data_IF_065537099387
#
_entry.id   IF_065537099387
#
_cell.length_a   1.000
_cell.length_b   1.000
_cell.length_c   1.000
_cell.angle_alpha   90.00
_cell.angle_beta   90.00
_cell.angle_gamma   90.00
#
_symmetry.space_group_name_H-M   'P 1'
#
loop_
_entity.id
_entity.type
_entity.pdbx_description
1 polymer ?
#
# COMPACT_ATOMS: atom_id res chain seq x y z
N UNK A 1 -1.28 -15.02 20.45
CA UNK A 1 -0.54 -14.88 19.71
C UNK A 1 -0.25 -13.34 19.30
N UNK A 2 1.66 -13.22 19.64
CA UNK A 2 1.79 -11.68 19.58
C UNK A 2 2.24 -11.39 18.00
N UNK A 3 1.43 -9.96 17.64
CA UNK A 3 1.63 -9.65 16.52
C UNK A 3 2.97 -9.63 16.15
N UNK A 4 3.53 -10.05 14.61
CA UNK A 4 4.58 -9.90 14.71
C UNK A 4 5.06 -8.06 14.26
N UNK A 5 5.68 -7.21 14.61
CA UNK A 5 5.96 -5.71 14.44
C UNK A 5 7.60 -5.27 13.95
N UNK A 6 7.82 -5.11 12.27
CA UNK A 6 8.73 -4.50 12.35
C UNK A 6 9.18 -2.92 12.16
N UNK A 7 9.78 -2.89 12.91
CA UNK A 7 10.09 -1.39 12.61
C UNK A 7 11.25 -1.11 11.30
N UNK A 8 10.69 -0.08 10.58
CA UNK A 8 11.81 -0.05 9.53
C UNK A 8 12.22 2.44 9.77
N UNK A 9 13.47 2.51 9.57
CA UNK A 9 13.71 3.87 9.88
C UNK A 9 12.62 4.90 8.77
N UNK A 10 11.85 5.91 9.36
CA UNK A 10 10.79 6.61 8.33
C UNK A 10 12.22 7.43 7.01
N UNK A 11 12.71 6.60 6.03
CA UNK A 11 13.51 7.59 5.20
C UNK A 11 12.75 7.85 3.79
N UNK A 12 11.61 7.61 4.22
CA UNK A 12 10.44 7.76 2.90
C UNK A 12 9.61 9.55 3.27
N UNK A 13 9.42 10.06 4.36
CA UNK A 13 8.81 11.15 4.46
C UNK A 13 9.65 11.43 5.76
N UNK A 14 10.55 12.76 5.73
CA UNK A 14 10.67 13.20 7.50
C UNK A 14 9.62 14.01 7.99
N UNK A 15 10.16 15.26 8.77
CA UNK A 15 8.99 16.29 9.42
C UNK A 15 8.48 16.93 8.32
N UNK A 16 7.13 16.47 8.06
CA UNK A 16 5.78 16.89 7.68
C UNK A 16 5.52 17.94 8.03
N UNK A 17 5.21 18.67 6.81
CA UNK A 17 5.22 20.73 6.99
C UNK A 17 3.58 20.23 7.42
N UNK A 18 2.86 20.58 9.07
CA UNK A 18 1.02 20.38 8.75
C UNK A 18 0.18 21.17 8.16
N UNK A 19 -0.71 20.57 7.10
CA UNK A 19 -1.80 21.64 7.01
C UNK A 19 -3.25 21.27 6.76
N UNK A 20 -4.22 22.08 6.20
CA UNK A 20 -5.66 21.45 6.28
C UNK A 20 -6.29 21.03 4.89
N UNK A 21 -6.57 20.29 4.94
CA UNK A 21 -7.53 19.85 3.71
C UNK A 21 -8.18 20.95 2.49
N UNK A 22 -8.44 21.55 2.14
CA UNK A 22 -9.11 22.50 1.38
C UNK A 22 -10.57 21.74 0.50
N UNK A 23 -9.99 20.98 -0.76
CA UNK A 23 -10.45 20.86 -1.54
C UNK A 23 -9.34 19.78 -2.92
N UNK A 24 -10.28 19.02 -3.13
CA UNK A 24 -9.45 18.34 -4.70
C UNK A 24 -10.00 19.24 -5.69
N UNK A 25 -9.05 19.35 -6.65
CA UNK A 25 -9.16 20.30 -7.62
C UNK A 25 -8.95 18.40 -9.29
N UNK A 26 -8.51 17.55 -8.77
CA UNK A 26 -8.49 16.79 -9.60
C UNK A 26 -7.82 14.99 -8.88
N UNK A 27 -7.48 14.44 -9.56
CA UNK A 27 -6.85 13.06 -9.24
C UNK A 27 -5.49 12.98 -8.85
N UNK A 28 -5.00 14.11 -9.13
CA UNK A 28 -3.36 14.25 -8.96
C UNK A 28 -3.39 15.14 -8.12
N UNK A 29 -4.54 16.21 -7.34
CA UNK A 29 -3.58 17.74 -7.43
C UNK A 29 -5.11 17.88 -5.87
N UNK A 30 -4.69 19.04 -4.85
CA UNK A 30 -5.81 19.54 -4.55
C UNK A 30 -4.89 21.06 -3.94
N UNK A 31 -5.99 21.57 -2.96
CA UNK A 31 -5.77 23.03 -2.44
C UNK A 31 -5.74 22.29 -1.19
N UNK A 32 -4.59 22.95 -0.17
CA UNK A 32 -4.36 22.58 1.22
C UNK A 32 -4.36 23.96 1.61
N UNK A 33 -4.29 24.34 3.25
CA UNK A 33 -3.77 25.59 3.58
C UNK A 33 -2.95 25.57 4.76
N UNK A 34 -1.75 25.91 4.22
CA UNK A 34 -0.34 25.81 5.66
C UNK A 34 -0.37 27.11 6.12
N UNK A 35 0.66 27.49 6.82
CA UNK A 35 0.56 28.83 7.69
C UNK A 35 1.11 29.61 6.75
N UNK A 36 1.72 29.42 5.73
CA UNK A 36 2.20 30.14 4.14
C UNK A 36 0.55 30.79 3.50
N UNK A 37 -0.29 29.85 3.60
CA UNK A 37 -1.69 29.79 2.86
C UNK A 37 -1.85 28.65 2.41
N UNK A 38 -2.75 29.29 1.25
CA UNK A 38 -3.13 28.17 0.11
C UNK A 38 -2.13 27.70 -0.71
N UNK A 39 -2.09 26.49 -0.84
CA UNK A 39 -0.63 25.68 -1.56
C UNK A 39 -1.83 24.47 -2.90
N UNK A 40 -1.31 24.73 -3.88
CA UNK A 40 -1.39 23.57 -4.65
C UNK A 40 -0.69 22.43 -4.22
N UNK A 41 -1.03 21.42 -4.22
CA UNK A 41 0.17 20.24 -3.54
C UNK A 41 -0.43 18.86 -4.60
N UNK A 42 0.42 17.85 -4.74
CA UNK A 42 0.00 16.49 -5.33
C UNK A 42 -0.23 15.29 -4.72
N UNK A 43 -1.46 14.45 -4.98
CA UNK A 43 -1.64 14.05 -4.62
C UNK A 43 -1.47 12.39 -4.66
N UNK A 44 -0.25 11.26 -4.20
CA UNK A 44 0.25 10.57 -5.01
C UNK A 44 -0.60 9.64 -4.91
N UNK A 45 -1.90 9.37 -5.29
CA UNK A 45 -2.87 8.57 -4.96
C UNK A 45 -3.81 8.51 -5.97
N UNK A 46 -4.61 7.78 -6.91
CA UNK A 46 -5.55 7.87 -7.75
C UNK A 46 -6.74 7.54 -7.70
N UNK A 47 -6.88 7.11 -6.03
CA UNK A 47 -8.09 6.57 -5.24
C UNK A 47 -8.88 7.90 -4.99
N UNK A 48 -10.14 7.47 -4.60
CA UNK A 48 -10.59 8.84 -4.10
C UNK A 48 -10.66 9.38 -2.70
N UNK A 49 -10.46 8.54 -2.06
CA UNK A 49 -9.77 8.64 -0.73
C UNK A 49 -10.82 9.51 0.31
N UNK A 50 -12.10 9.04 0.05
CA UNK A 50 -13.11 10.44 0.32
C UNK A 50 -13.17 10.83 2.20
N UNK A 51 -12.96 9.41 2.77
CA UNK A 51 -12.49 9.18 3.70
C UNK A 51 -11.57 9.91 4.98
N UNK A 52 -10.61 10.30 3.89
CA UNK A 52 -9.33 10.97 4.37
C UNK A 52 -9.04 12.46 3.75
N UNK A 53 -9.66 12.61 2.40
CA UNK A 53 -9.44 13.75 1.83
C UNK A 53 -10.68 14.86 1.57
N UNK A 54 -11.33 14.71 2.87
CA UNK A 54 -12.63 15.99 3.02
C UNK A 54 -12.09 17.78 3.35
N UNK A 55 -12.63 18.25 3.28
CA UNK A 55 -12.48 19.65 3.56
C UNK A 55 -12.28 19.79 5.11
N UNK A 56 -11.35 20.83 5.49
CA UNK A 56 -11.43 20.74 7.18
C UNK A 56 -10.64 19.78 7.65
N UNK A 57 -9.97 18.27 6.92
CA UNK A 57 -9.18 17.31 7.66
C UNK A 57 -7.98 17.85 7.94
N UNK A 58 -7.42 17.77 8.86
CA UNK A 58 -5.87 17.57 8.87
C UNK A 58 -4.47 17.06 8.40
N UNK A 59 -3.84 17.36 7.33
CA UNK A 59 -3.01 16.49 6.51
C UNK A 59 -1.10 16.86 6.84
N UNK A 60 -0.81 16.29 6.68
CA UNK A 60 1.19 16.35 6.48
C UNK A 60 1.53 16.20 5.32
N UNK A 61 2.37 17.48 4.51
CA UNK A 61 2.93 17.34 3.63
C UNK A 61 4.25 17.00 3.69
N UNK A 62 4.98 16.24 2.50
CA UNK A 62 5.90 16.38 2.40
C UNK A 62 6.70 17.16 1.62
N UNK A 63 8.03 18.03 1.61
CA UNK A 63 8.75 18.64 0.43
C UNK A 63 9.58 18.27 -0.07
N UNK A 64 9.11 17.89 -1.50
CA UNK A 64 9.67 17.12 -2.51
C UNK A 64 10.55 17.90 -3.47
N UNK A 65 10.17 19.32 -3.82
CA UNK A 65 10.32 20.06 -4.85
C UNK A 65 11.92 20.20 -5.05
N UNK A 66 12.05 19.61 -6.56
CA UNK A 66 13.16 19.15 -7.05
C UNK A 66 13.06 20.31 -8.23
N UNK A 67 13.85 20.76 -9.08
CA UNK A 67 14.17 21.60 -10.12
C UNK A 67 13.28 20.54 -11.35
N UNK A 68 11.99 21.58 -11.83
CA UNK A 68 11.36 21.10 -12.65
C UNK A 68 9.59 20.15 -12.42
N UNK A 69 9.68 19.99 -10.96
CA UNK A 69 8.18 20.06 -10.16
C UNK A 69 7.15 21.23 -10.62
N UNK A 70 5.68 20.63 -10.72
CA UNK A 70 4.77 22.46 -11.13
C UNK A 70 4.87 22.61 -8.99
N UNK A 71 4.36 21.67 -8.32
CA UNK A 71 4.40 21.48 -6.77
C UNK A 71 5.25 20.95 -6.13
N UNK A 72 5.69 22.01 -4.93
CA UNK A 72 6.53 21.90 -3.99
C UNK A 72 5.86 20.80 -2.92
N UNK A 73 5.06 20.66 -2.87
CA UNK A 73 4.78 19.74 -1.97
C UNK A 73 3.63 18.29 -2.61
N UNK A 74 3.85 16.82 -1.74
CA UNK A 74 3.08 16.08 -1.69
C UNK A 74 2.52 16.17 -0.95
N UNK A 75 1.56 15.81 -1.01
CA UNK A 75 0.08 15.45 0.28
C UNK A 75 0.87 13.51 1.07
N UNK A 76 1.09 13.72 2.08
CA UNK A 76 1.48 11.81 2.48
C UNK A 76 0.74 11.18 3.67
N UNK A 77 -0.11 12.07 3.94
CA UNK A 77 -0.47 11.79 5.07
C UNK A 77 -2.01 12.47 5.64
N UNK A 78 -2.96 11.85 6.02
CA UNK A 78 -4.17 12.36 6.20
C UNK A 78 -4.62 11.86 7.98
N UNK A 79 -5.21 12.47 8.90
CA UNK A 79 -5.66 12.46 9.86
C UNK A 79 -6.91 11.77 10.27
N UNK A 80 -6.91 10.41 10.87
CA UNK A 80 -8.50 9.88 11.23
C UNK A 80 -8.24 9.71 12.63
N UNK A 81 -9.53 9.24 13.14
CA UNK A 81 -10.03 8.95 14.97
C UNK A 81 -8.86 8.52 15.62
N UNK A 82 -8.29 7.30 14.63
CA UNK A 82 -7.14 6.31 15.05
C UNK A 82 -5.85 6.30 14.81
N UNK A 83 -5.44 7.92 14.12
CA UNK A 83 -3.70 8.07 14.19
C UNK A 83 -3.45 9.08 12.80
N UNK A 84 -2.77 9.10 12.44
CA UNK A 84 -1.85 9.43 10.93
C UNK A 84 -2.42 8.18 10.16
N UNK A 85 -2.98 8.38 9.11
CA UNK A 85 -2.48 7.26 8.34
C UNK A 85 -1.50 8.00 6.60
N UNK A 86 -1.23 7.45 6.22
CA UNK A 86 -0.47 7.66 5.24
C UNK A 86 -1.33 7.17 3.70
N UNK A 87 -1.72 8.32 2.89
CA UNK A 87 -2.18 7.91 1.35
C UNK A 87 -1.08 7.70 0.53
N UNK A 88 -0.05 8.18 0.52
CA UNK A 88 1.05 7.77 -1.00
C UNK A 88 0.86 5.93 -1.17
N UNK A 89 0.29 5.78 -2.43
CA UNK A 89 0.25 4.45 -2.96
C UNK A 89 1.39 3.84 -3.24
N UNK A 90 2.50 4.75 -3.94
CA UNK A 90 3.58 4.55 -3.95
C UNK A 90 4.52 4.12 -2.88
N UNK A 91 4.30 4.24 -1.58
CA UNK A 91 5.03 4.04 -0.20
C UNK A 91 5.16 2.10 -0.20
N UNK A 92 4.04 1.37 -0.32
CA UNK A 92 4.30 -0.12 -0.31
C UNK A 92 5.71 -0.82 -1.19
N UNK A 93 5.16 -0.52 -2.59
CA UNK A 93 6.87 -0.53 -3.27
C UNK A 93 7.61 -0.16 -2.81
N UNK A 94 8.33 1.20 -2.21
CA UNK A 94 9.30 1.67 -2.35
C UNK A 94 9.73 0.76 -0.14
N UNK A 95 8.62 0.27 0.02
CA UNK A 95 8.73 -0.49 1.63
C UNK A 95 9.32 -1.66 1.10
N UNK A 96 9.27 -2.40 0.27
CA UNK A 96 9.09 -3.90 -0.33
C UNK A 96 10.97 -3.60 -0.95
N UNK A 97 11.06 -2.80 -1.93
CA UNK A 97 12.34 -2.41 -2.34
C UNK A 97 13.30 -1.74 -1.43
N UNK A 98 13.44 -1.56 -0.13
CA UNK A 98 14.11 -1.43 0.71
C UNK A 98 14.63 -2.10 1.64
N UNK A 99 13.07 -2.80 2.38
CA UNK A 99 12.84 -3.25 3.40
C UNK A 99 12.90 -4.91 3.36
N UNK A 100 12.40 -5.41 2.29
CA UNK A 100 12.32 -7.04 1.86
C UNK A 100 12.80 -7.77 2.88
N UNK A 101 14.09 -7.71 3.58
CA UNK A 101 14.64 -8.46 3.90
C UNK A 101 14.19 -8.32 5.77
N UNK A 102 13.18 -6.94 6.02
CA UNK A 102 12.95 -7.41 7.11
C UNK A 102 11.35 -7.83 7.50
N UNK A 103 11.09 -8.49 6.29
CA UNK A 103 9.68 -9.03 6.91
C UNK A 103 9.82 -10.86 6.70
N UNK A 104 9.14 -11.31 7.74
CA UNK A 104 9.73 -13.02 7.95
C UNK A 104 9.54 -13.63 6.61
N UNK A 105 8.28 -13.70 5.84
CA UNK A 105 8.59 -14.51 4.66
C UNK A 105 9.60 -14.62 3.74
N UNK A 106 10.39 -13.74 3.70
CA UNK A 106 11.29 -13.16 2.93
C UNK A 106 12.84 -13.19 2.91
N UNK A 107 12.80 -13.32 4.61
CA UNK A 107 14.14 -13.32 4.77
C UNK A 107 15.41 -14.32 4.51
N UNK A 108 15.00 -15.61 3.77
CA UNK A 108 15.22 -16.49 3.49
C UNK A 108 16.21 -16.17 1.67
N UNK A 109 15.77 -15.26 0.88
CA UNK A 109 16.26 -14.56 -0.18
C UNK A 109 17.45 -13.85 -0.17
N UNK A 110 18.29 -14.24 -1.03
CA UNK A 110 19.66 -13.45 -1.53
C UNK A 110 19.69 -12.08 -2.25
N UNK A 111 18.56 -12.05 -3.18
CA UNK A 111 18.57 -11.18 -4.75
C UNK A 111 17.16 -10.39 -4.72
N UNK A 112 16.98 -9.12 -4.35
CA UNK A 112 15.67 -9.09 -5.13
C UNK A 112 15.72 -8.04 -6.25
N UNK A 113 14.97 -8.28 -7.43
CA UNK A 113 15.23 -7.39 -8.61
C UNK A 113 13.43 -6.37 -8.70
N UNK A 114 13.28 -5.21 -8.21
CA UNK A 114 12.54 -4.19 -8.30
C UNK A 114 11.71 -4.21 -9.81
N UNK A 115 10.41 -4.18 -10.24
CA UNK A 115 9.94 -3.66 -11.25
C UNK A 115 9.89 -4.59 -12.83
N UNK A 116 9.97 -6.28 -12.04
CA UNK A 116 10.68 -7.55 -12.50
C UNK A 116 9.07 -7.75 -13.98
N UNK A 117 9.85 -7.51 -15.09
CA UNK A 117 8.33 -7.89 -15.94
C UNK A 117 8.68 -9.35 -15.85
N UNK A 118 7.39 -9.67 -16.32
CA UNK A 118 7.14 -11.23 -16.91
C UNK A 118 5.89 -11.10 -17.36
N UNK A 119 5.76 -11.84 -18.74
CA UNK A 119 4.92 -11.61 -19.91
C UNK A 119 4.32 -10.24 -20.33
N UNK A 120 3.17 -9.98 -19.77
CA UNK A 120 2.56 -8.67 -20.12
C UNK A 120 2.80 -7.54 -18.95
N UNK A 121 2.77 -8.22 -17.97
CA UNK A 121 2.32 -7.37 -16.27
C UNK A 121 4.32 -7.24 -15.76
N UNK A 122 4.13 -6.46 -14.57
CA UNK A 122 5.02 -6.08 -14.01
C UNK A 122 5.03 -6.25 -12.91
N UNK A 123 5.67 -7.10 -11.76
CA UNK A 123 5.77 -7.23 -10.91
C UNK A 123 6.63 -6.02 -9.45
N UNK A 124 6.09 -5.73 -8.58
CA UNK A 124 6.75 -5.00 -7.68
C UNK A 124 8.18 -5.47 -6.67
N UNK A 125 8.28 -6.75 -7.01
CA UNK A 125 9.56 -7.35 -6.99
C UNK A 125 9.96 -8.65 -7.05
N UNK A 126 10.91 -9.24 -7.90
CA UNK A 126 11.04 -11.05 -7.88
C UNK A 126 12.79 -11.42 -7.06
N UNK A 127 12.43 -12.14 -5.43
CA UNK A 127 13.18 -12.72 -5.32
C UNK A 127 14.14 -14.00 -5.68
N UNK A 128 15.10 -14.11 -6.00
CA UNK A 128 15.81 -15.43 -5.48
C UNK A 128 16.40 -15.87 -4.82
N UNK A 129 16.56 -16.96 -4.18
CA UNK A 129 16.74 -17.73 -2.92
C UNK A 129 18.58 -18.53 -3.53
N UNK A 130 19.61 -18.33 -3.20
CA UNK A 130 20.60 -19.61 -3.67
C UNK A 130 20.59 -20.92 -3.39
N UNK A 131 18.97 -21.77 -2.57
CA UNK A 131 19.02 -22.86 -2.76
C UNK A 131 17.58 -23.30 -3.91
N UNK A 132 17.05 -22.37 -4.59
CA UNK A 132 15.97 -22.90 -4.98
C UNK A 132 16.29 -22.30 -6.50
N UNK A 133 15.41 -23.12 -7.58
CA UNK A 133 15.71 -22.56 -8.76
C UNK A 133 14.08 -21.95 -9.16
N UNK A 134 13.42 -22.20 -7.67
CA UNK A 134 11.92 -21.34 -7.95
C UNK A 134 11.66 -19.64 -7.76
N UNK A 135 11.62 -18.98 -8.51
CA UNK A 135 11.59 -17.32 -8.42
C UNK A 135 10.38 -17.11 -7.73
N UNK A 136 10.41 -15.97 -6.73
CA UNK A 136 9.76 -15.31 -5.93
C UNK A 136 8.81 -14.52 -6.36
N UNK A 137 8.04 -14.16 -6.84
CA UNK A 137 6.97 -12.45 -7.32
C UNK A 137 6.20 -12.08 -6.68
N UNK A 138 5.92 -11.11 -5.86
CA UNK A 138 5.68 -10.31 -5.11
C UNK A 138 5.06 -9.27 -5.67
N UNK A 139 3.88 -8.43 -5.09
CA UNK A 139 3.08 -7.59 -5.19
C UNK A 139 2.71 -6.95 -3.87
N UNK A 140 2.55 -5.72 -4.36
CA UNK A 140 2.02 -5.09 -2.92
C UNK A 140 0.67 -4.26 -3.37
N UNK A 141 -0.13 -3.86 -2.75
CA UNK A 141 -1.46 -3.47 -2.88
C UNK A 141 -1.31 -2.41 -1.45
N UNK A 142 -1.48 -0.94 -1.92
CA UNK A 142 -1.64 -0.18 -0.99
C UNK A 142 -3.40 0.08 -0.56
N UNK A 143 -3.65 0.00 0.85
CA UNK A 143 -5.03 -0.37 1.47
C UNK A 143 -5.64 0.66 2.13
N UNK A 144 -6.00 2.10 1.57
CA UNK A 144 -6.44 3.16 2.36
C UNK A 144 -7.89 2.91 3.39
N UNK A 145 -8.92 2.66 2.59
CA UNK A 145 -10.26 2.33 2.73
C UNK A 145 -10.36 1.22 4.08
N UNK A 146 -10.99 2.07 4.95
CA UNK A 146 -11.04 0.83 6.41
C UNK A 146 -12.09 0.86 6.85
N UNK A 147 -13.44 -0.08 7.16
CA UNK A 147 -14.23 -0.33 7.55
C UNK A 147 -14.48 -0.93 8.82
N UNK A 148 -15.11 -0.69 9.98
CA UNK A 148 -15.05 -1.90 11.02
C UNK A 148 -13.44 -2.29 11.42
N UNK A 149 -12.59 -1.57 11.28
CA UNK A 149 -11.66 -2.31 11.25
C UNK A 149 -11.06 -3.45 10.25
N UNK A 150 -11.70 -3.18 8.94
CA UNK A 150 -11.53 -4.25 7.82
C UNK A 150 -10.37 -3.33 6.86
N UNK A 151 -9.41 -3.49 6.42
CA UNK A 151 -9.02 -2.79 5.28
C UNK A 151 -9.09 -3.62 3.92
N UNK A 152 -9.76 -2.40 3.16
CA UNK A 152 -10.93 -3.04 2.23
C UNK A 152 -9.83 -2.76 -0.06
N UNK A 153 -9.48 -3.71 0.06
CA UNK A 153 -8.90 -3.46 -1.49
C UNK A 153 -9.75 -4.17 -2.29
N UNK A 154 -9.99 -3.33 -3.55
CA UNK A 154 -9.46 -1.90 -3.69
C UNK A 154 -10.90 -0.96 -3.15
N UNK A 155 -10.31 0.15 -3.45
CA UNK A 155 -11.46 1.06 -3.49
C UNK A 155 -12.14 2.03 -4.63
N UNK A 156 -11.47 1.16 -6.18
CA UNK A 156 -12.17 1.45 -6.96
C UNK A 156 -12.00 0.15 -8.01
N UNK A 157 -12.68 0.02 -8.45
CA UNK A 157 -12.31 -1.53 -9.52
C UNK A 157 -11.49 -0.97 -10.50
N UNK A 158 -10.50 -2.21 -10.14
CA UNK A 158 -8.90 -2.64 -10.89
C UNK A 158 -9.04 -3.22 -11.89
N UNK A 159 -8.80 -3.16 -13.07
CA UNK A 159 -8.57 -4.36 -14.09
C UNK A 159 -7.39 -4.73 -14.26
N UNK A 160 -6.40 -3.84 -13.50
CA UNK A 160 -5.03 -4.20 -13.57
C UNK A 160 -4.64 -4.98 -12.09
N UNK A 161 -5.54 -4.97 -11.06
CA UNK A 161 -4.95 -5.80 -9.97
C UNK A 161 -5.71 -6.89 -10.56
N UNK A 162 -6.79 -7.15 -11.12
CA UNK A 162 -7.36 -8.75 -11.48
C UNK A 162 -6.69 -9.07 -12.33
N UNK A 163 -5.70 -8.61 -13.00
CA UNK A 163 -4.68 -9.12 -14.18
C UNK A 163 -3.53 -9.96 -13.49
N UNK A 164 -2.94 -9.00 -12.53
CA UNK A 164 -1.78 -9.29 -12.12
C UNK A 164 -2.27 -10.55 -10.77
N UNK A 165 -3.40 -10.55 -10.20
CA UNK A 165 -4.13 -11.61 -9.32
C UNK A 165 -4.03 -13.09 -10.28
N UNK A 166 -4.45 -13.08 -11.69
CA UNK A 166 -4.17 -14.19 -12.24
C UNK A 166 -3.13 -14.49 -13.21
N UNK A 167 -2.16 -13.69 -13.38
CA UNK A 167 -0.82 -14.39 -13.68
C UNK A 167 -0.10 -14.40 -12.48
N UNK A 168 0.22 -14.33 -11.38
CA UNK A 168 0.39 -14.48 -10.55
C UNK A 168 0.19 -15.92 -9.93
N UNK A 169 -1.66 -16.03 -10.06
CA UNK A 169 -2.01 -17.86 -10.26
C UNK A 169 -1.35 -18.75 -11.10
N UNK A 170 -0.99 -18.37 -12.50
CA UNK A 170 -0.32 -19.23 -13.24
C UNK A 170 1.43 -19.46 -12.54
N UNK A 171 2.17 -18.32 -12.23
CA UNK A 171 3.56 -18.29 -12.22
C UNK A 171 3.02 -19.27 -10.84
N UNK A 172 2.17 -19.93 -10.00
CA UNK A 172 1.98 -19.97 -8.62
C UNK A 172 1.87 -21.57 -9.07
N UNK A 173 0.64 -22.21 -10.03
CA UNK A 173 0.64 -23.12 -10.65
C UNK A 173 2.02 -23.40 -11.58
N UNK A 174 3.03 -22.77 -11.88
CA UNK A 174 4.05 -23.13 -12.47
C UNK A 174 5.04 -23.34 -11.90
N UNK A 175 5.23 -23.51 -10.21
CA UNK A 175 6.05 -23.68 -9.64
C UNK A 175 7.07 -22.24 -8.91
N UNK A 176 6.70 -21.20 -9.58
CA UNK A 176 7.30 -20.34 -8.86
C UNK A 176 6.41 -19.87 -7.43
N UNK A 177 6.69 -19.48 -6.10
CA UNK A 177 6.17 -18.82 -5.32
C UNK A 177 5.69 -17.66 -5.71
N UNK A 178 4.33 -17.14 -5.44
CA UNK A 178 3.79 -15.64 -5.61
C UNK A 178 3.07 -15.15 -4.31
N UNK A 179 3.52 -14.01 -3.89
CA UNK A 179 2.88 -13.44 -2.93
C UNK A 179 2.13 -11.89 -3.37
N UNK A 180 1.20 -11.35 -2.39
CA UNK A 180 0.88 -10.18 -2.56
C UNK A 180 0.61 -10.01 -0.88
N UNK A 181 1.02 -8.78 -0.56
CA UNK A 181 1.05 -7.39 0.25
C UNK A 181 0.02 -6.95 0.28
N UNK A 182 -0.69 -6.63 1.43
CA UNK A 182 -1.60 -5.81 1.71
C UNK A 182 -1.08 -4.81 2.89
N UNK A 183 -0.54 -3.34 2.28
CA UNK A 183 0.14 -2.59 3.45
C UNK A 183 -1.33 -1.83 3.71
N UNK A 184 -1.85 -2.27 4.85
CA UNK A 184 -3.20 -0.67 5.26
C UNK A 184 -2.63 0.20 6.38
N UNK A 185 -2.23 1.27 5.60
CA UNK A 185 -1.59 2.57 5.59
C UNK A 185 -3.00 2.85 6.85
N UNK A 186 -4.43 3.21 7.19
CA UNK A 186 -5.45 3.44 7.82
C UNK A 186 -4.75 2.78 9.50
N UNK A 187 -4.33 3.72 10.59
CA UNK A 187 -4.41 3.18 11.85
C UNK A 187 -5.11 2.11 12.25
N UNK A 188 -6.81 2.28 12.03
CA UNK A 188 -7.69 1.62 12.32
C UNK A 188 -7.95 0.48 12.01
N UNK A 189 -6.64 0.03 11.06
CA UNK A 189 -7.20 -1.59 9.98
C UNK A 189 -6.40 -2.57 11.31
N UNK A 190 -7.03 -3.69 11.42
CA UNK A 190 -7.06 -4.96 12.58
C UNK A 190 -7.12 -6.02 11.36
N UNK A 191 -7.60 -5.83 9.89
CA UNK A 191 -7.14 -6.98 9.47
C UNK A 191 -6.89 -6.22 7.59
N UNK A 192 -7.19 -7.21 6.94
CA UNK A 192 -7.42 -6.96 5.35
C UNK A 192 -8.37 -7.87 4.37
N UNK A 193 -8.71 -7.60 3.55
CA UNK A 193 -9.24 -7.99 2.57
C UNK A 193 -9.63 -7.75 1.21
N UNK A 194 -10.33 -8.49 0.36
CA UNK A 194 -10.84 -7.49 -1.11
C UNK A 194 -12.12 -7.03 -0.65
N UNK A 195 -12.34 -6.42 -1.46
CA UNK A 195 -13.79 -4.93 -1.33
C UNK A 195 -14.45 -6.13 -2.33
N UNK A 196 -15.25 -6.93 -1.89
CA UNK A 196 -16.02 -7.41 -3.37
C UNK A 196 -17.62 -6.34 -2.99
N UNK A 197 -17.58 -5.18 -2.25
CA UNK A 197 -18.66 -4.83 -2.34
C UNK A 197 -18.51 -3.46 -3.80
N UNK A 198 -16.94 -3.53 -3.65
CA UNK A 198 -16.50 -2.63 -4.85
C UNK A 198 -16.76 -3.17 -6.26
N UNK A 199 -15.40 -3.90 -6.16
CA UNK A 199 -15.26 -4.99 -7.25
C UNK A 199 -15.58 -6.54 -6.61
N UNK A 200 -16.63 -6.78 -7.19
CA UNK A 200 -16.54 -8.57 -7.62
C UNK A 200 -15.77 -9.24 -7.49
N UNK A 201 -15.32 -8.60 -9.33
CA UNK A 201 -14.51 -9.71 -9.86
C UNK A 201 -13.23 -9.70 -8.99
N UNK A 202 -12.75 -8.73 -8.44
CA UNK A 202 -11.33 -8.93 -7.96
C UNK A 202 -11.24 -9.39 -6.72
N UNK A 203 -12.32 -10.26 -5.87
CA UNK A 203 -12.78 -10.74 -5.21
C UNK A 203 -12.98 -12.70 -5.37
N UNK A 204 -13.16 -12.40 -6.57
CA UNK A 204 -13.14 -13.68 -7.19
C UNK A 204 -12.16 -14.31 -7.84
N UNK A 205 -11.10 -12.85 -8.10
CA UNK A 205 -9.72 -13.00 -8.52
C UNK A 205 -8.47 -13.56 -7.33
N UNK A 206 -9.14 -13.11 -6.31
CA UNK A 206 -8.08 -13.24 -5.18
C UNK A 206 -8.48 -14.47 -4.62
N UNK A 207 -10.10 -15.21 -4.57
CA UNK A 207 -10.14 -16.42 -4.21
C UNK A 207 -9.43 -17.79 -5.06
N UNK A 208 -9.08 -17.43 -6.74
CA UNK A 208 -8.69 -18.07 -7.38
C UNK A 208 -7.40 -18.04 -7.19
N UNK A 209 -6.74 -17.21 -6.81
CA UNK A 209 -5.16 -16.86 -6.38
C UNK A 209 -5.00 -17.95 -5.01
N UNK A 210 -5.15 -17.81 -4.34
CA UNK A 210 -5.37 -18.72 -2.87
C UNK A 210 -5.53 -19.29 -3.33
N UNK A 211 -6.43 -20.57 -4.27
CA UNK A 211 -6.80 -21.51 -4.74
C UNK A 211 -5.49 -22.32 -5.51
N UNK A 212 -4.77 -21.46 -6.14
CA UNK A 212 -3.56 -21.99 -6.80
C UNK A 212 -2.35 -21.62 -5.81
N UNK A 213 -2.15 -21.27 -4.59
CA UNK A 213 -1.33 -21.11 -4.13
C UNK A 213 -0.45 -19.91 -3.62
N UNK A 214 -1.31 -18.82 -3.96
CA UNK A 214 -0.32 -17.24 -3.80
C UNK A 214 -0.90 -17.40 -2.27
N UNK A 215 0.14 -16.52 -1.88
CA UNK A 215 0.25 -16.30 -0.38
C UNK A 215 -0.22 -14.71 -0.44
N UNK A 216 -0.97 -14.67 0.58
CA UNK A 216 -1.66 -13.18 1.29
C UNK A 216 -1.15 -12.82 2.17
N UNK A 217 -0.05 -11.83 2.54
CA UNK A 217 0.18 -11.34 4.39
C UNK A 217 -0.74 -9.62 4.08
N UNK A 218 -0.62 -9.47 5.13
CA UNK A 218 -0.92 -7.62 5.60
C UNK A 218 -0.12 -7.26 6.47
N UNK A 219 -0.29 -5.76 6.56
CA UNK A 219 0.57 -5.59 7.19
C UNK A 219 -0.15 -3.58 7.89
N UNK A 220 -0.65 -3.70 9.16
CA UNK A 220 -1.10 -2.42 9.24
C UNK A 220 0.17 -1.40 9.47
N UNK A 221 0.53 -0.39 8.54
CA UNK A 221 1.59 0.45 8.75
C UNK A 221 0.82 1.76 9.55
N UNK A 222 1.92 2.18 10.79
CA UNK A 222 2.01 3.10 11.85
C UNK A 222 2.99 4.01 11.34
N UNK A 223 2.61 5.34 10.89
CA UNK A 223 3.48 6.53 10.93
C UNK A 223 3.92 6.78 11.97
N UNK A 224 5.38 7.12 12.17
CA UNK A 224 6.19 8.09 13.58
C UNK A 224 7.44 8.25 12.31
N UNK A 225 7.60 9.69 12.96
CA UNK A 225 8.51 10.29 12.82
C UNK A 225 9.98 10.06 12.39
N UNK A 226 10.76 8.73 13.41
CA UNK A 226 11.92 8.36 12.96
C UNK A 226 11.51 6.51 12.10
N UNK A 227 10.33 5.96 12.56
CA UNK A 227 10.73 4.76 12.52
C UNK A 227 9.12 4.92 11.61
N UNK A 228 8.69 3.74 10.86
CA UNK A 228 7.63 3.44 10.34
C UNK A 228 7.36 2.29 11.58
N UNK A 229 6.60 1.66 11.86
CA UNK A 229 6.15 1.03 12.09
C UNK A 229 5.29 0.07 11.45
N UNK A 230 5.73 -1.86 11.19
CA UNK A 230 4.47 -2.38 10.26
C UNK A 230 4.07 -3.42 11.09
N UNK A 231 3.04 -3.78 12.05
CA UNK A 231 2.44 -4.85 12.28
C UNK A 231 1.62 -6.04 11.43
N UNK A 232 1.82 -6.93 11.70
CA UNK A 232 1.68 -8.30 10.87
C UNK A 232 -0.21 -7.81 11.18
N UNK A 233 -1.02 -8.03 10.98
CA UNK A 233 -2.47 -8.15 10.91
C UNK A 233 -3.16 -9.81 9.78
N UNK A 234 -3.84 -10.07 10.28
CA UNK A 234 -4.96 -11.50 9.46
C UNK A 234 -5.51 -10.80 8.26
N UNK A 235 -4.93 -11.32 7.02
CA UNK A 235 -5.73 -11.44 5.92
C UNK A 235 -6.88 -12.79 6.08
N UNK A 236 -8.13 -11.79 6.47
CA UNK A 236 -9.54 -12.58 6.90
C UNK A 236 -10.74 -11.97 6.17
N UNK A 237 -11.36 -12.60 5.56
CA UNK A 237 -12.89 -12.18 5.05
C UNK A 237 -13.49 -11.47 6.48
N UNK A 238 -14.21 -10.11 6.23
CA UNK A 238 -15.03 -9.50 6.92
C UNK A 238 -15.96 -10.49 7.64
N UNK A 239 -16.10 -10.35 8.75
CA UNK A 239 -17.63 -11.05 9.32
C UNK A 239 -18.72 -10.44 8.18
N UNK A 240 -19.31 -11.68 7.23
CA UNK A 240 -20.76 -11.13 6.79
C UNK A 240 -21.92 -10.31 7.89
N UNK A 241 -22.30 -9.09 7.23
CA UNK A 241 -23.59 -8.46 7.71
C UNK A 241 -24.33 -9.53 7.93
#
# INVERSE_FOLDING_TARGET
MKNKTILIPNTFYGLTVPAVFHRRLHRFAAWVETEEGIEEVHIPNSGRLAELLFAGNRVGLHLEGRKGRKTRYTLVKAQTPDGWAFIDSRLPNRILARHWQDFPPLRGYDKAYPETAVGASRFDLALYGKNSPAITFLEAKCVTLVQEGSGLFPDAPTERGRKHLHELAHLARDGNRALVFFFVQHPGGKRAWANGKTDPEFAAAMHEAIQAGVEFYAYRVMPGEEWVELTEVPVEEPPGD
#
